data_IF_176997227976
#
_entry.id   IF_176997227976
#
_cell.length_a   1.000
_cell.length_b   1.000
_cell.length_c   1.000
_cell.angle_alpha   90.00
_cell.angle_beta   90.00
_cell.angle_gamma   90.00
#
_symmetry.space_group_name_H-M   'P 1'
#
loop_
_entity.id
_entity.type
_entity.pdbx_description
1 polymer ?
#
# COMPACT_ATOMS: atom_id res chain seq x y z
N UNK A 1 1.53 -26.97 51.56
CA UNK A 1 0.46 -25.77 51.07
C UNK A 1 1.74 -24.91 51.17
N UNK A 2 1.76 -24.42 49.88
CA UNK A 2 2.64 -23.39 49.86
C UNK A 2 2.37 -22.08 49.20
N UNK A 3 2.49 -20.67 49.84
CA UNK A 3 2.05 -19.28 49.35
C UNK A 3 3.14 -18.58 48.34
N UNK A 4 2.83 -18.35 47.43
CA UNK A 4 3.41 -17.76 46.40
C UNK A 4 3.02 -16.13 46.76
N UNK A 5 3.99 -15.22 47.13
CA UNK A 5 3.13 -14.18 47.61
C UNK A 5 3.90 -12.85 46.15
N UNK A 6 2.71 -12.44 45.70
CA UNK A 6 2.61 -11.35 44.55
C UNK A 6 3.45 -10.51 45.20
N UNK A 7 4.49 -9.61 44.83
CA UNK A 7 5.13 -8.55 45.05
C UNK A 7 4.42 -7.78 43.88
N UNK A 8 3.63 -6.30 44.16
CA UNK A 8 3.20 -5.17 43.41
C UNK A 8 4.37 -4.02 42.53
N UNK A 9 4.10 -4.09 41.30
CA UNK A 9 4.82 -3.69 40.64
C UNK A 9 4.96 -1.75 41.40
N UNK A 10 5.83 -1.30 41.91
CA UNK A 10 5.96 0.48 41.94
C UNK A 10 6.15 1.01 41.14
N UNK A 11 4.88 2.17 41.18
CA UNK A 11 5.01 3.05 40.00
C UNK A 11 5.44 4.01 40.35
N UNK A 12 6.89 4.18 39.59
CA UNK A 12 7.56 5.87 39.77
C UNK A 12 7.02 6.65 38.88
N UNK A 13 6.59 7.86 38.99
CA UNK A 13 6.12 9.00 39.12
C UNK A 13 7.45 9.68 38.67
N UNK A 14 7.66 9.86 36.93
CA UNK A 14 8.50 11.07 36.63
C UNK A 14 7.51 12.45 36.76
N UNK A 15 8.01 13.07 37.48
CA UNK A 15 8.03 14.45 37.00
C UNK A 15 8.00 15.53 35.43
N UNK A 16 7.30 15.84 34.49
CA UNK A 16 7.71 16.35 33.80
C UNK A 16 8.37 17.22 33.78
N UNK A 17 9.08 17.77 32.72
CA UNK A 17 9.66 19.60 33.31
C UNK A 17 8.75 20.65 32.23
N UNK A 18 8.14 21.46 33.20
CA UNK A 18 7.37 22.49 32.56
C UNK A 18 7.82 23.11 31.68
N UNK A 19 7.58 23.35 30.17
CA UNK A 19 8.12 24.42 28.98
C UNK A 19 7.39 25.30 28.64
N UNK A 20 7.37 26.35 29.64
CA UNK A 20 6.57 27.51 29.20
C UNK A 20 6.69 28.05 27.81
N UNK A 21 5.88 27.77 27.23
CA UNK A 21 5.70 28.55 25.82
C UNK A 21 5.27 30.01 26.04
N UNK A 22 5.43 31.27 25.59
CA UNK A 22 4.98 32.21 25.58
C UNK A 22 3.86 32.50 24.19
N UNK A 23 2.16 32.82 24.82
CA UNK A 23 1.46 33.21 23.84
C UNK A 23 1.74 34.48 23.24
N UNK A 24 2.10 34.66 22.21
CA UNK A 24 2.10 36.26 21.50
C UNK A 24 1.15 36.13 20.49
N UNK A 25 -0.23 36.88 21.17
CA UNK A 25 -1.36 37.01 20.21
C UNK A 25 -0.69 38.48 19.47
N UNK A 26 -0.67 37.68 17.72
CA UNK A 26 -0.48 38.87 16.88
C UNK A 26 -1.88 39.02 16.11
N UNK A 27 -2.52 40.06 16.33
CA UNK A 27 -3.89 40.13 15.70
C UNK A 27 -3.49 40.60 14.18
N UNK A 28 -4.67 40.76 13.50
CA UNK A 28 -4.63 40.94 12.22
C UNK A 28 -4.41 40.03 10.64
N UNK A 29 -5.36 39.46 10.42
CA UNK A 29 -5.12 38.67 9.04
C UNK A 29 -5.62 40.26 8.44
N UNK A 30 -4.47 40.16 7.09
CA UNK A 30 -4.30 41.19 5.94
C UNK A 30 -4.03 39.84 4.51
N UNK A 31 -5.64 40.33 3.88
CA UNK A 31 -6.08 39.31 2.85
C UNK A 31 -4.70 40.18 1.54
N UNK A 32 -4.03 39.64 1.10
CA UNK A 32 -3.33 40.51 -0.50
C UNK A 32 -4.84 40.68 -1.54
N UNK A 33 -5.03 41.75 -1.71
CA UNK A 33 -5.22 42.55 -2.82
C UNK A 33 -4.81 42.11 -4.20
N UNK A 34 -5.06 41.10 -4.57
CA UNK A 34 -4.59 40.88 -6.12
C UNK A 34 -4.70 39.60 -6.44
N UNK A 35 -6.25 39.55 -6.59
CA UNK A 35 -6.92 38.65 -7.65
C UNK A 35 -7.74 39.60 -8.53
N UNK A 36 -7.91 41.08 -9.10
CA UNK A 36 -8.85 41.89 -9.45
C UNK A 36 -8.09 42.39 -10.94
N UNK A 37 -7.51 41.04 -11.72
CA UNK A 37 -6.96 41.92 -13.19
C UNK A 37 -7.15 40.79 -14.34
N UNK A 38 -8.29 40.11 -14.41
CA UNK A 38 -9.06 39.44 -15.41
C UNK A 38 -10.55 38.60 -15.13
N UNK A 39 -11.40 40.00 -15.52
CA UNK A 39 -12.39 40.17 -15.35
C UNK A 39 -12.70 41.38 -16.04
N UNK A 40 -12.19 42.01 -17.27
CA UNK A 40 -12.90 43.21 -18.02
C UNK A 40 -11.94 42.77 -18.81
N UNK A 41 -12.92 42.36 -20.25
CA UNK A 41 -12.51 41.96 -21.25
C UNK A 41 -13.45 41.18 -21.73
N UNK A 42 -14.26 40.29 -21.25
CA UNK A 42 -15.55 39.51 -22.22
C UNK A 42 -16.44 40.66 -22.04
N UNK A 43 -16.93 41.55 -23.20
CA UNK A 43 -18.10 41.72 -23.74
C UNK A 43 -18.43 41.13 -24.60
N UNK A 44 -19.74 40.25 -23.79
CA UNK A 44 -20.56 39.34 -24.25
C UNK A 44 -22.04 40.27 -24.78
N UNK A 45 -21.42 40.69 -26.34
CA UNK A 45 -22.55 41.15 -27.52
C UNK A 45 -23.06 39.96 -28.23
N UNK A 46 -24.35 40.00 -27.94
CA UNK A 46 -24.86 38.74 -29.16
C UNK A 46 -24.82 37.36 -28.69
N UNK A 47 -26.24 36.70 -27.58
CA UNK A 47 -26.41 35.28 -27.96
C UNK A 47 -26.83 35.46 -29.42
N UNK A 48 -26.15 34.42 -30.15
CA UNK A 48 -26.77 33.86 -31.37
C UNK A 48 -26.46 32.29 -30.98
N UNK A 49 -27.26 31.44 -30.49
CA UNK A 49 -26.92 30.03 -30.64
C UNK A 49 -28.20 29.69 -31.27
N UNK A 50 -28.06 29.93 -32.75
CA UNK A 50 -28.53 29.65 -33.95
C UNK A 50 -28.28 27.89 -33.43
N UNK A 51 -29.48 26.84 -32.73
CA UNK A 51 -29.84 25.68 -32.52
C UNK A 51 -30.00 25.74 -34.18
N UNK A 52 -29.61 25.05 -35.39
CA UNK A 52 -29.65 24.15 -36.44
C UNK A 52 -28.33 23.24 -36.61
N UNK A 53 -28.58 22.24 -36.04
CA UNK A 53 -27.57 20.85 -36.30
C UNK A 53 -28.66 19.77 -35.45
N UNK A 54 -29.36 19.25 -35.99
CA UNK A 54 -29.49 17.68 -35.55
C UNK A 54 -28.33 16.39 -36.36
N UNK A 55 -27.54 16.84 -34.96
CA UNK A 55 -26.70 16.07 -35.70
C UNK A 55 -26.84 14.51 -34.80
N UNK A 56 -26.96 13.55 -35.87
CA UNK A 56 -27.34 11.98 -34.93
C UNK A 56 -25.50 11.40 -34.93
N UNK A 57 -24.94 12.13 -33.55
CA UNK A 57 -24.08 11.42 -33.51
C UNK A 57 -24.24 9.51 -32.61
N UNK A 58 -23.59 9.02 -33.70
CA UNK A 58 -23.40 7.31 -33.82
C UNK A 58 -23.09 6.62 -32.43
N UNK A 59 -24.15 6.02 -31.54
CA UNK A 59 -24.03 5.68 -30.37
C UNK A 59 -22.74 4.88 -30.57
N UNK A 60 -21.61 5.09 -29.96
CA UNK A 60 -20.47 4.17 -29.40
C UNK A 60 -21.01 2.97 -29.05
N UNK A 61 -21.25 1.54 -29.61
CA UNK A 61 -21.42 0.45 -29.26
C UNK A 61 -20.52 0.74 -28.28
N UNK A 62 -20.66 0.11 -27.13
CA UNK A 62 -19.79 -0.21 -25.57
C UNK A 62 -18.93 -1.14 -25.79
N UNK A 63 -17.50 -1.04 -26.39
CA UNK A 63 -16.64 -2.06 -26.56
C UNK A 63 -16.20 -2.36 -25.39
N UNK A 64 -17.53 -3.59 -24.73
CA UNK A 64 -16.71 -4.34 -24.07
C UNK A 64 -16.83 -6.05 -24.94
N UNK A 65 -15.34 -5.90 -24.74
CA UNK A 65 -14.79 -6.68 -25.35
C UNK A 65 -14.40 -7.64 -24.64
N UNK A 66 -14.70 -8.24 -24.22
CA UNK A 66 -14.52 -9.50 -23.21
C UNK A 66 -13.38 -10.55 -23.31
N UNK A 67 -12.37 -10.33 -24.58
CA UNK A 67 -10.98 -11.26 -24.75
C UNK A 67 -9.88 -10.30 -23.91
N UNK A 68 -10.67 -8.59 -23.78
CA UNK A 68 -9.25 -7.91 -23.10
C UNK A 68 -8.52 -8.43 -21.92
N UNK A 69 -9.45 -9.41 -21.00
CA UNK A 69 -8.97 -10.00 -19.55
C UNK A 69 -8.33 -11.08 -20.13
N UNK A 70 -6.96 -11.02 -19.71
CA UNK A 70 -5.95 -12.89 -19.89
C UNK A 70 -7.19 -13.69 -19.15
N UNK A 71 -7.97 -14.70 -20.37
CA UNK A 71 -8.40 -16.03 -19.58
C UNK A 71 -7.79 -16.62 -18.22
N UNK A 72 -6.37 -16.46 -18.22
CA UNK A 72 -4.99 -16.80 -17.16
C UNK A 72 -4.87 -15.93 -16.37
N UNK A 73 -5.15 -15.75 -14.94
CA UNK A 73 -4.75 -14.99 -14.27
C UNK A 73 -3.71 -14.83 -13.71
N UNK A 74 -2.29 -14.07 -14.46
CA UNK A 74 -1.12 -14.29 -13.50
C UNK A 74 -0.83 -13.90 -12.14
N UNK A 75 -0.24 -14.74 -11.25
CA UNK A 75 -0.46 -14.18 -9.77
C UNK A 75 0.73 -12.99 -9.78
N UNK A 76 1.60 -12.65 -10.72
CA UNK A 76 2.74 -12.02 -10.16
C UNK A 76 2.76 -11.10 -11.33
N UNK A 77 2.76 -10.09 -11.44
CA UNK A 77 2.85 -8.64 -12.71
C UNK A 77 3.98 -7.78 -12.35
N UNK A 78 4.83 -7.74 -13.00
CA UNK A 78 6.20 -7.38 -13.21
C UNK A 78 6.37 -6.12 -14.41
N UNK A 79 5.81 -5.12 -14.03
CA UNK A 79 5.61 -3.66 -14.79
C UNK A 79 6.61 -3.03 -15.07
N UNK A 80 7.80 -3.34 -14.49
CA UNK A 80 9.02 -2.60 -13.78
C UNK A 80 10.59 -3.30 -14.15
N UNK A 81 10.40 -4.73 -14.55
CA UNK A 81 11.47 -5.48 -15.15
C UNK A 81 12.26 -5.85 -13.95
N UNK A 82 11.57 -5.93 -12.68
CA UNK A 82 12.75 -6.21 -11.40
C UNK A 82 13.09 -7.58 -11.33
N UNK A 83 12.33 -8.42 -11.92
CA UNK A 83 12.42 -10.06 -11.52
C UNK A 83 12.89 -10.48 -12.88
N UNK A 84 13.57 -11.13 -13.28
CA UNK A 84 14.17 -12.14 -14.38
C UNK A 84 13.29 -12.93 -14.52
N UNK A 85 13.07 -13.39 -15.75
CA UNK A 85 12.36 -14.83 -16.46
C UNK A 85 12.01 -16.05 -15.51
N UNK A 86 13.47 -16.67 -14.89
CA UNK A 86 13.34 -17.26 -14.26
C UNK A 86 12.77 -17.18 -12.65
N UNK A 87 13.11 -15.83 -12.26
CA UNK A 87 12.79 -15.90 -10.52
C UNK A 87 11.34 -15.53 -10.86
N UNK A 88 10.18 -14.99 -11.85
CA UNK A 88 8.99 -14.38 -12.18
C UNK A 88 8.63 -15.81 -12.32
N UNK A 89 8.71 -16.84 -12.98
CA UNK A 89 8.46 -18.54 -12.93
C UNK A 89 8.71 -18.87 -11.74
N UNK A 90 9.72 -19.13 -11.15
CA UNK A 90 10.03 -19.51 -9.39
C UNK A 90 8.47 -18.73 -8.96
N UNK A 91 8.69 -17.57 -8.69
CA UNK A 91 7.19 -16.90 -8.08
C UNK A 91 6.03 -17.64 -8.44
N UNK A 92 5.47 -17.34 -9.79
CA UNK A 92 4.49 -17.95 -9.87
C UNK A 92 4.31 -19.38 -9.20
N UNK A 93 4.86 -20.21 -9.48
CA UNK A 93 4.82 -21.30 -8.69
C UNK A 93 4.57 -21.62 -7.45
N UNK A 94 5.30 -20.91 -6.67
CA UNK A 94 5.44 -20.56 -5.15
C UNK A 94 3.87 -20.23 -5.05
N UNK A 95 3.52 -19.39 -5.74
CA UNK A 95 2.31 -18.32 -5.14
C UNK A 95 1.36 -19.80 -5.71
N UNK A 96 1.32 -20.45 -7.14
CA UNK A 96 0.32 -21.29 -7.53
C UNK A 96 0.04 -22.66 -6.39
N UNK A 97 1.28 -22.56 -5.65
CA UNK A 97 1.17 -23.88 -4.42
C UNK A 97 1.14 -23.43 -3.54
N UNK A 98 1.20 -22.18 -3.02
CA UNK A 98 0.37 -21.44 -1.96
C UNK A 98 -1.43 -21.67 -1.95
N UNK A 99 -1.70 -21.38 -3.26
CA UNK A 99 -3.31 -21.86 -3.50
C UNK A 99 -3.79 -22.35 -3.46
N UNK A 100 -3.25 -23.76 -4.00
CA UNK A 100 -3.56 -25.04 -3.74
C UNK A 100 -3.60 -25.45 -2.59
N UNK A 101 -2.50 -25.06 -1.40
CA UNK A 101 -1.77 -26.21 -0.25
C UNK A 101 -3.06 -25.34 0.71
N UNK A 102 -3.01 -23.67 0.79
CA UNK A 102 -3.70 -23.17 1.75
C UNK A 102 -4.72 -22.19 1.08
N UNK A 103 -5.10 -22.29 0.39
CA UNK A 103 -6.12 -21.61 -0.24
C UNK A 103 -6.24 -19.82 -0.67
N UNK A 104 -5.45 -19.56 0.22
CA UNK A 104 -4.78 -17.88 0.06
C UNK A 104 -4.71 -17.88 -0.89
N UNK A 105 -4.81 -16.62 -1.83
CA UNK A 105 -4.63 -16.13 -3.10
C UNK A 105 -3.55 -15.14 -2.73
N UNK A 106 -2.49 -15.34 -3.21
CA UNK A 106 -1.53 -14.26 -3.49
C UNK A 106 -0.77 -13.75 -4.77
N UNK A 107 -0.87 -12.32 -4.72
CA UNK A 107 -0.56 -11.88 -5.59
C UNK A 107 0.55 -10.54 -5.79
N UNK A 108 1.77 -10.27 -6.83
CA UNK A 108 2.45 -9.89 -6.35
C UNK A 108 2.57 -8.48 -7.57
N UNK A 109 2.95 -7.07 -7.36
CA UNK A 109 2.31 -6.06 -8.06
C UNK A 109 4.01 -5.14 -8.10
N UNK A 110 5.03 -5.30 -8.79
CA UNK A 110 6.37 -4.78 -8.97
C UNK A 110 5.79 -3.88 -9.88
N UNK A 111 6.10 -2.34 -9.52
CA UNK A 111 6.02 -0.99 -10.08
C UNK A 111 7.09 0.19 -9.63
N UNK A 112 7.22 0.61 -10.92
CA UNK A 112 8.47 1.44 -10.62
C UNK A 112 7.79 3.05 -10.03
N UNK A 113 7.75 3.03 -8.81
CA UNK A 113 7.48 3.94 -7.62
C UNK A 113 8.57 5.26 -7.60
N UNK A 114 8.58 6.69 -8.15
CA UNK A 114 9.54 7.67 -7.50
C UNK A 114 10.35 6.92 -6.51
N UNK A 115 11.50 7.37 -6.79
CA UNK A 115 12.60 7.35 -5.52
C UNK A 115 11.67 7.86 -3.99
N UNK A 116 10.74 7.26 -3.56
CA UNK A 116 10.44 7.64 -1.94
C UNK A 116 11.66 7.21 -0.68
N UNK A 117 12.02 8.04 -0.47
CA UNK A 117 13.10 6.86 0.84
C UNK A 117 11.99 6.32 1.87
N UNK A 118 12.70 5.04 1.80
CA UNK A 118 11.99 4.25 2.46
C UNK A 118 11.35 2.98 2.52
N UNK A 119 10.58 2.08 2.91
CA UNK A 119 9.94 0.89 2.36
C UNK A 119 9.54 0.54 0.86
N UNK A 120 9.90 -0.24 0.27
CA UNK A 120 9.72 -0.96 -0.68
C UNK A 120 8.41 -2.04 -0.71
N UNK A 121 7.84 -2.21 0.08
CA UNK A 121 7.45 -3.35 0.27
C UNK A 121 5.92 -2.90 1.01
N UNK A 122 4.61 -2.63 0.25
CA UNK A 122 3.25 -2.56 1.15
C UNK A 122 2.14 -3.72 0.30
N UNK A 123 1.83 -3.87 1.37
CA UNK A 123 -0.14 -5.30 1.35
C UNK A 123 -0.79 -4.49 1.85
N UNK A 124 -1.73 -5.52 0.61
CA UNK A 124 -2.99 -4.98 0.58
C UNK A 124 -3.73 -6.67 1.22
N UNK A 125 -4.41 -6.37 2.20
CA UNK A 125 -4.61 -7.45 2.92
C UNK A 125 -6.17 -7.44 2.88
N UNK A 126 -6.70 -8.48 2.51
CA UNK A 126 -8.66 -8.57 3.32
C UNK A 126 -8.74 -9.52 4.38
N UNK A 127 -9.81 -8.85 4.74
CA UNK A 127 -10.33 -9.40 5.89
C UNK A 127 -10.47 -10.57 6.19
N UNK A 128 -10.67 -11.27 5.41
CA UNK A 128 -10.72 -12.68 5.60
C UNK A 128 -9.32 -13.33 6.36
N UNK A 129 -8.45 -12.75 5.64
CA UNK A 129 -6.81 -12.86 6.08
C UNK A 129 -6.48 -12.59 7.63
N UNK A 130 -6.91 -11.58 8.14
CA UNK A 130 -6.34 -11.02 9.59
C UNK A 130 -6.82 -12.07 10.47
N UNK A 131 -7.77 -13.01 9.96
CA UNK A 131 -8.41 -13.88 11.75
C UNK A 131 -7.37 -15.04 11.89
N UNK A 132 -6.47 -15.22 10.69
CA UNK A 132 -5.42 -16.40 10.50
C UNK A 132 -3.87 -15.74 11.06
N UNK A 133 -3.82 -14.63 10.18
CA UNK A 133 -2.41 -13.81 10.20
C UNK A 133 -2.50 -12.67 10.91
N UNK A 134 -1.70 -12.63 12.44
CA UNK A 134 -1.93 -11.62 12.94
C UNK A 134 -1.00 -10.15 11.96
N UNK A 135 -1.87 -9.04 12.01
CA UNK A 135 -1.31 -7.63 11.78
C UNK A 135 -0.43 -7.04 11.48
N UNK A 136 0.23 -7.76 12.64
CA UNK A 136 2.06 -7.41 12.93
C UNK A 136 2.98 -8.18 12.29
N UNK A 137 2.82 -9.02 11.79
CA UNK A 137 3.32 -9.86 10.63
C UNK A 137 3.88 -9.19 9.52
N UNK A 138 2.48 -8.39 8.98
CA UNK A 138 2.99 -7.95 7.77
C UNK A 138 3.92 -6.51 8.26
N UNK A 139 3.66 -6.27 8.95
CA UNK A 139 4.61 -4.58 9.46
C UNK A 139 5.91 -5.22 9.53
N UNK A 140 6.27 -6.03 10.34
CA UNK A 140 7.70 -6.49 10.29
C UNK A 140 8.21 -7.25 9.06
N UNK A 141 7.50 -7.77 8.49
CA UNK A 141 7.70 -8.26 6.88
C UNK A 141 8.16 -6.84 6.22
N UNK A 142 7.54 -5.59 5.75
CA UNK A 142 7.63 -5.19 5.47
C UNK A 142 9.01 -4.67 6.07
N UNK A 143 9.20 -4.29 7.65
CA UNK A 143 10.21 -3.47 8.02
C UNK A 143 11.52 -4.18 7.67
N UNK A 144 11.20 -5.42 7.62
CA UNK A 144 12.49 -6.44 7.95
C UNK A 144 13.17 -6.28 6.17
N UNK A 145 12.08 -6.81 5.01
CA UNK A 145 13.12 -6.73 3.75
C UNK A 145 12.59 -6.02 2.92
N UNK A 146 11.76 -5.08 3.11
CA UNK A 146 11.54 -3.65 2.56
C UNK A 146 12.13 -2.88 2.93
N UNK A 147 13.04 -2.58 4.02
CA UNK A 147 13.45 -1.27 4.44
C UNK A 147 15.03 -1.18 3.52
N UNK A 148 14.87 0.39 3.51
CA UNK A 148 16.42 0.79 2.68
C UNK A 148 17.57 0.01 2.88
N UNK A 149 18.01 -0.32 3.94
CA UNK A 149 19.39 -1.38 3.91
C UNK A 149 19.26 -2.47 3.35
N UNK A 150 18.03 -3.65 3.80
CA UNK A 150 18.04 -4.72 2.75
C UNK A 150 18.25 -4.68 1.18
N UNK A 151 17.15 -3.84 0.95
CA UNK A 151 17.37 -3.94 -0.80
C UNK A 151 18.57 -3.32 -1.35
N UNK A 152 18.95 -2.17 -0.51
CA UNK A 152 20.18 -1.98 -1.40
C UNK A 152 21.37 -2.63 -1.50
N UNK A 153 21.37 -3.64 -0.25
CA UNK A 153 22.93 -4.69 -0.26
C UNK A 153 22.15 -6.19 -0.87
N UNK A 154 20.94 -6.25 -1.01
CA UNK A 154 20.53 -7.90 -1.27
C UNK A 154 19.85 -7.36 -2.71
N UNK A 155 19.48 -6.09 -3.21
CA UNK A 155 18.80 -6.30 -4.57
C UNK A 155 17.37 -5.88 -4.34
N UNK A 156 16.33 -5.32 -5.09
CA UNK A 156 15.17 -5.12 -4.65
C UNK A 156 13.83 -6.37 -5.25
N UNK A 157 14.82 -7.37 -6.61
CA UNK A 157 14.71 -8.80 -6.61
C UNK A 157 14.21 -9.38 -5.46
N UNK A 158 15.29 -9.93 -4.82
CA UNK A 158 15.88 -10.19 -3.77
C UNK A 158 14.91 -10.13 -1.84
N UNK A 159 14.48 -8.79 -2.25
CA UNK A 159 13.57 -8.36 -1.21
C UNK A 159 12.10 -8.62 -1.45
N UNK A 160 11.46 -8.79 -2.99
CA UNK A 160 10.44 -9.98 -3.50
C UNK A 160 10.41 -11.22 -2.85
N UNK A 161 11.61 -11.58 -3.16
CA UNK A 161 11.58 -12.99 -3.19
C UNK A 161 11.59 -13.30 -1.86
N UNK A 162 12.17 -12.89 -0.81
CA UNK A 162 12.16 -13.08 0.14
C UNK A 162 11.31 -13.10 1.32
N UNK A 163 10.02 -11.96 0.98
CA UNK A 163 9.16 -11.29 1.31
C UNK A 163 8.39 -12.76 1.00
N UNK A 164 7.76 -13.00 -0.35
CA UNK A 164 6.82 -14.10 -0.96
C UNK A 164 7.27 -15.38 0.04
N UNK A 165 8.51 -15.89 0.08
CA UNK A 165 9.32 -17.09 0.69
C UNK A 165 8.45 -16.74 2.18
N UNK A 166 8.78 -15.39 2.96
CA UNK A 166 8.15 -15.66 4.40
C UNK A 166 6.79 -15.50 4.44
N UNK A 167 5.70 -15.02 3.61
CA UNK A 167 4.44 -15.34 3.78
C UNK A 167 4.31 -16.66 3.36
N UNK A 168 4.88 -17.24 2.55
CA UNK A 168 4.73 -18.60 2.25
C UNK A 168 4.80 -19.55 3.04
N UNK A 169 6.10 -19.38 4.09
CA UNK A 169 5.93 -20.04 5.14
C UNK A 169 4.53 -19.99 6.31
N UNK A 170 4.89 -18.73 6.78
CA UNK A 170 3.83 -18.42 7.54
C UNK A 170 2.15 -19.03 6.93
N UNK A 171 1.99 -19.02 5.98
CA UNK A 171 0.82 -19.67 4.99
C UNK A 171 0.38 -21.14 5.52
N UNK A 172 1.46 -21.85 5.98
CA UNK A 172 1.73 -23.19 5.81
C UNK A 172 1.56 -23.29 7.24
N UNK A 173 1.86 -22.02 8.24
CA UNK A 173 2.02 -22.68 9.73
C UNK A 173 0.85 -22.97 10.35
N UNK A 174 0.28 -24.00 11.17
CA UNK A 174 -0.82 -23.93 11.81
C UNK A 174 -1.38 -23.09 12.75
N UNK A 175 -2.78 -22.32 12.66
CA UNK A 175 -3.10 -21.41 13.63
C UNK A 175 -2.93 -21.31 14.63
N UNK A 176 -2.26 -20.83 15.88
CA UNK A 176 -1.77 -20.37 16.39
C UNK A 176 -1.40 -19.23 17.33
N UNK A 177 -0.95 -19.12 18.59
CA UNK A 177 -0.79 -18.14 19.52
C UNK A 177 0.45 -17.30 18.61
N UNK A 178 1.26 -18.21 18.41
CA UNK A 178 3.22 -17.51 18.25
C UNK A 178 2.96 -18.12 16.31
N UNK A 179 1.89 -18.44 15.52
CA UNK A 179 1.87 -18.38 14.26
C UNK A 179 2.87 -17.37 13.63
N UNK A 180 2.88 -17.11 12.36
CA UNK A 180 3.87 -16.24 11.40
C UNK A 180 4.95 -15.48 12.49
N UNK A 181 5.39 -15.71 13.89
CA UNK A 181 6.14 -15.10 14.64
C UNK A 181 7.97 -15.41 14.21
N UNK A 182 8.58 -16.42 13.51
CA UNK A 182 9.59 -16.18 12.51
C UNK A 182 9.63 -15.49 11.07
N UNK A 183 10.55 -14.22 11.04
CA UNK A 183 10.46 -13.58 9.64
C UNK A 183 12.11 -13.83 8.91
#
# INVERSE_FOLDING_TARGET
MAFIQYSSPCFRTTSFPTLSVPIRASSRLSLPTTFRKWVAHFRVKSLNWVFSGVGFAEAKVGVNKPELLPREFTPVIDVAGFLSDGQEKRLIQEISDIEKDTGFKLRVLAQNYPDTPGNILNFNVGDSVDLDIPRSFWSRLAGKYGNMFYWKEKGEDASIEAAVMAISNCLREPVGPNNCSEI
#
